data_IF_316121473505
#
_entry.id   IF_316121473505
#
_cell.length_a   1.000
_cell.length_b   1.000
_cell.length_c   1.000
_cell.angle_alpha   90.00
_cell.angle_beta   90.00
_cell.angle_gamma   90.00
#
_symmetry.space_group_name_H-M   'P 1'
#
loop_
_entity.id
_entity.type
_entity.pdbx_description
1 polymer ?
#
# COMPACT_ATOMS: atom_id res chain seq x y z
N UNK A 1 -40.52 -19.03 39.69
CA UNK A 1 -41.49 -20.08 39.46
C UNK A 1 -41.98 -20.00 38.08
N UNK A 2 -42.27 -20.71 37.52
CA UNK A 2 -42.51 -21.10 36.21
C UNK A 2 -43.53 -22.09 36.08
N UNK A 3 -44.87 -22.19 35.04
CA UNK A 3 -45.63 -22.68 35.14
C UNK A 3 -45.33 -24.07 34.62
N UNK A 4 -46.04 -25.29 34.86
CA UNK A 4 -45.52 -26.78 34.52
C UNK A 4 -46.51 -26.94 33.16
N UNK A 5 -47.59 -26.64 33.05
CA UNK A 5 -48.27 -26.47 31.68
C UNK A 5 -47.79 -26.36 30.71
N UNK A 6 -46.89 -24.61 30.68
CA UNK A 6 -45.79 -24.53 29.96
C UNK A 6 -44.82 -25.41 29.50
N UNK A 7 -43.96 -25.56 30.29
CA UNK A 7 -43.06 -26.75 30.46
C UNK A 7 -43.26 -28.02 29.54
N UNK A 8 -44.65 -28.82 30.39
CA UNK A 8 -44.79 -29.55 29.53
C UNK A 8 -45.44 -29.75 27.98
N UNK A 9 -46.18 -28.50 27.70
CA UNK A 9 -45.75 -28.18 26.30
C UNK A 9 -45.07 -29.01 25.49
N UNK A 10 -43.76 -28.23 25.64
CA UNK A 10 -42.54 -28.65 24.74
C UNK A 10 -42.23 -30.22 24.38
N UNK A 11 -41.69 -30.47 23.09
CA UNK A 11 -41.27 -32.25 22.80
C UNK A 11 -40.00 -32.80 23.63
N UNK A 12 -39.86 -33.13 23.46
CA UNK A 12 -38.74 -34.42 23.71
C UNK A 12 -38.68 -34.38 25.34
N UNK A 13 -37.35 -34.18 25.91
CA UNK A 13 -36.87 -34.42 27.46
C UNK A 13 -38.21 -33.63 28.77
N UNK A 14 -38.86 -32.13 27.87
CA UNK A 14 -39.25 -31.40 28.41
C UNK A 14 -40.39 -32.09 29.12
N UNK A 15 -41.26 -32.25 27.50
CA UNK A 15 -42.42 -33.71 27.29
C UNK A 15 -42.60 -34.65 28.57
N UNK A 16 -41.63 -34.87 28.32
CA UNK A 16 -41.85 -36.05 29.33
C UNK A 16 -41.69 -35.97 30.88
N UNK A 17 -40.69 -35.53 30.99
CA UNK A 17 -40.07 -35.12 32.44
C UNK A 17 -41.62 -34.09 33.26
N UNK A 18 -42.23 -33.09 32.52
CA UNK A 18 -43.39 -32.61 33.08
C UNK A 18 -44.53 -32.81 32.72
N UNK A 19 -44.19 -33.60 31.54
CA UNK A 19 -45.59 -34.55 31.36
C UNK A 19 -46.42 -35.33 32.50
N UNK A 20 -45.58 -36.11 33.15
CA UNK A 20 -45.67 -37.18 34.27
C UNK A 20 -46.00 -36.10 35.86
N UNK A 21 -45.86 -34.70 35.44
CA UNK A 21 -45.80 -34.19 36.97
C UNK A 21 -47.29 -33.37 36.87
N UNK A 22 -47.78 -33.18 35.60
CA UNK A 22 -49.25 -32.50 35.31
C UNK A 22 -50.36 -32.95 36.40
N UNK A 23 -50.36 -33.51 36.63
CA UNK A 23 -51.58 -34.57 37.67
C UNK A 23 -51.01 -33.78 39.35
N UNK A 24 -50.02 -33.53 39.47
CA UNK A 24 -49.66 -32.48 40.91
C UNK A 24 -49.53 -31.26 40.89
N UNK A 25 -50.76 -31.00 41.61
CA UNK A 25 -51.31 -29.35 42.09
C UNK A 25 -50.77 -28.76 43.32
N UNK A 26 -49.16 -29.50 43.40
CA UNK A 26 -48.17 -28.85 44.46
C UNK A 26 -47.36 -27.97 43.56
N UNK A 27 -46.87 -27.06 44.39
CA UNK A 27 -45.44 -26.51 44.03
C UNK A 27 -44.09 -27.41 43.23
N UNK A 28 -43.47 -27.51 42.72
CA UNK A 28 -42.54 -28.78 42.17
C UNK A 28 -41.41 -27.78 42.23
N UNK A 29 -40.25 -28.23 43.45
CA UNK A 29 -38.62 -28.13 43.35
C UNK A 29 -37.97 -28.73 42.21
N UNK A 30 -38.09 -28.93 40.77
CA UNK A 30 -37.50 -30.02 40.43
C UNK A 30 -35.53 -28.88 40.00
N UNK A 31 -34.56 -29.80 40.32
CA UNK A 31 -33.68 -28.96 40.21
C UNK A 31 -32.59 -29.96 39.22
N UNK A 32 -32.33 -28.92 38.48
CA UNK A 32 -31.60 -29.65 37.42
C UNK A 32 -29.94 -29.69 37.88
N UNK A 33 -29.19 -30.74 38.02
CA UNK A 33 -27.94 -30.59 38.26
C UNK A 33 -27.05 -30.72 36.76
N UNK A 34 -26.31 -30.05 36.64
CA UNK A 34 -25.10 -29.57 35.09
C UNK A 34 -26.09 -29.47 33.71
N UNK A 35 -27.28 -28.29 34.22
CA UNK A 35 -27.82 -27.99 32.49
C UNK A 35 -27.01 -27.10 31.58
N UNK A 36 -27.23 -27.33 30.48
CA UNK A 36 -25.77 -27.27 29.39
C UNK A 36 -25.58 -25.74 29.27
N UNK A 37 -26.23 -25.08 29.74
CA UNK A 37 -25.95 -23.57 29.67
C UNK A 37 -25.89 -22.82 30.82
N UNK A 38 -26.24 -23.70 32.28
CA UNK A 38 -26.67 -23.47 33.73
C UNK A 38 -27.79 -22.38 33.76
N UNK A 39 -27.61 -21.73 35.00
CA UNK A 39 -29.12 -20.83 36.15
C UNK A 39 -29.84 -20.03 34.57
N UNK A 40 -28.61 -19.48 34.12
CA UNK A 40 -29.12 -18.47 32.81
C UNK A 40 -29.39 -18.64 31.46
N UNK A 41 -28.78 -19.63 31.55
CA UNK A 41 -29.85 -20.41 29.75
C UNK A 41 -30.85 -21.41 30.45
N UNK A 42 -30.94 -21.86 31.71
CA UNK A 42 -32.73 -22.37 32.34
C UNK A 42 -33.60 -21.15 31.62
N UNK A 43 -32.87 -20.08 32.20
CA UNK A 43 -33.43 -18.82 32.60
C UNK A 43 -34.42 -18.22 31.37
N UNK A 44 -33.32 -18.30 30.58
CA UNK A 44 -33.66 -18.36 28.74
C UNK A 44 -34.53 -18.61 28.48
N UNK A 45 -34.38 -19.81 28.21
CA UNK A 45 -35.46 -20.85 28.13
C UNK A 45 -36.38 -20.83 28.62
N UNK A 46 -36.56 -21.22 29.69
CA UNK A 46 -37.74 -21.12 30.96
C UNK A 46 -38.96 -19.80 30.86
N UNK A 47 -38.33 -18.30 30.88
CA UNK A 47 -39.06 -17.47 31.10
C UNK A 47 -39.36 -16.57 30.29
N UNK A 48 -38.51 -16.79 28.75
CA UNK A 48 -38.79 -15.99 27.52
C UNK A 48 -39.23 -16.81 26.40
N UNK A 49 -38.57 -17.76 26.40
CA UNK A 49 -38.35 -18.71 25.06
C UNK A 49 -39.80 -19.40 25.07
N UNK A 50 -39.98 -20.03 26.51
CA UNK A 50 -41.05 -20.73 26.62
C UNK A 50 -42.12 -20.19 26.77
N UNK A 51 -42.49 -18.82 27.18
CA UNK A 51 -43.90 -18.05 27.48
C UNK A 51 -44.40 -17.84 25.60
N UNK A 52 -43.38 -17.88 24.80
CA UNK A 52 -43.74 -17.82 23.31
C UNK A 52 -44.07 -18.90 22.31
N UNK A 53 -44.02 -19.92 22.91
CA UNK A 53 -45.11 -21.25 22.44
C UNK A 53 -44.04 -21.93 21.40
N UNK A 54 -42.63 -21.88 20.94
CA UNK A 54 -42.17 -22.38 20.03
C UNK A 54 -40.78 -23.39 20.65
N UNK A 55 -40.66 -24.75 19.85
CA UNK A 55 -39.73 -25.21 20.13
C UNK A 55 -38.31 -24.94 20.06
N UNK A 56 -36.98 -25.40 20.70
CA UNK A 56 -36.01 -25.19 20.52
C UNK A 56 -35.48 -25.79 19.12
N UNK A 57 -36.00 -26.74 19.15
CA UNK A 57 -35.98 -27.82 17.60
C UNK A 57 -36.73 -27.24 16.04
N UNK A 58 -36.80 -26.22 16.33
CA UNK A 58 -37.52 -25.59 15.09
C UNK A 58 -37.15 -24.20 15.09
N UNK A 59 -35.90 -23.80 15.42
CA UNK A 59 -35.58 -22.17 15.57
C UNK A 59 -35.17 -22.46 13.78
N UNK A 60 -34.91 -23.03 12.99
CA UNK A 60 -34.59 -23.34 11.80
C UNK A 60 -35.84 -22.42 10.92
N UNK A 61 -36.75 -22.59 11.58
CA UNK A 61 -38.01 -22.53 11.05
C UNK A 61 -38.31 -20.83 11.11
N UNK A 62 -37.91 -20.11 12.69
CA UNK A 62 -38.78 -18.84 13.07
C UNK A 62 -39.21 -17.73 11.67
N UNK A 63 -39.52 -16.96 11.91
CA UNK A 63 -39.05 -15.67 11.10
C UNK A 63 -37.86 -14.51 11.48
N UNK A 64 -38.03 -14.07 10.19
CA UNK A 64 -36.35 -12.83 10.96
C UNK A 64 -37.10 -12.44 12.03
N UNK A 65 -37.89 -11.92 11.88
CA UNK A 65 -38.27 -10.89 12.97
C UNK A 65 -37.84 -11.70 14.42
N UNK A 66 -38.40 -12.62 14.56
CA UNK A 66 -38.59 -13.47 15.66
C UNK A 66 -36.98 -13.96 15.96
N UNK A 67 -35.99 -13.86 14.92
CA UNK A 67 -34.56 -14.70 15.21
C UNK A 67 -33.81 -12.70 15.67
N UNK A 68 -33.90 -11.75 15.39
CA UNK A 68 -33.62 -10.48 15.59
C UNK A 68 -33.95 -10.24 16.92
N UNK A 69 -35.51 -10.77 17.37
CA UNK A 69 -35.93 -10.42 18.59
C UNK A 69 -35.32 -11.13 19.91
N UNK A 70 -35.18 -12.75 18.86
CA UNK A 70 -34.36 -13.68 20.12
C UNK A 70 -32.76 -13.62 20.61
N UNK A 71 -32.16 -12.87 19.65
CA UNK A 71 -30.81 -12.29 19.63
C UNK A 71 -30.58 -11.28 20.65
N UNK A 72 -31.66 -9.80 20.20
CA UNK A 72 -31.29 -8.97 21.49
C UNK A 72 -32.32 -9.29 22.53
N UNK A 73 -33.08 -10.52 22.81
CA UNK A 73 -33.20 -10.57 24.09
C UNK A 73 -32.17 -11.41 24.69
N UNK A 74 -31.27 -12.27 23.96
CA UNK A 74 -29.93 -13.02 24.79
C UNK A 74 -28.91 -12.20 25.33
N UNK A 75 -28.70 -10.72 24.64
CA UNK A 75 -27.81 -9.75 24.71
C UNK A 75 -27.96 -8.84 26.08
N UNK A 76 -29.47 -9.15 26.56
CA UNK A 76 -29.33 -8.22 27.62
C UNK A 76 -29.45 -9.64 28.73
N UNK A 77 -29.47 -10.86 28.59
CA UNK A 77 -29.33 -11.61 29.53
C UNK A 77 -27.85 -12.52 29.87
N UNK A 78 -27.04 -12.83 28.65
CA UNK A 78 -25.81 -13.10 28.80
C UNK A 78 -24.47 -12.18 29.02
N UNK A 79 -23.83 -12.44 29.76
CA UNK A 79 -22.60 -11.88 30.18
C UNK A 79 -21.55 -12.43 29.04
N UNK A 80 -20.48 -11.33 29.08
CA UNK A 80 -19.45 -11.17 27.83
C UNK A 80 -18.87 -12.72 27.24
N UNK A 81 -18.92 -13.52 28.59
CA UNK A 81 -18.00 -14.43 28.10
C UNK A 81 -19.17 -15.98 27.94
N UNK A 82 -19.89 -16.00 27.80
CA UNK A 82 -20.98 -17.19 28.01
C UNK A 82 -21.58 -18.00 26.71
N UNK A 83 -21.15 -18.74 25.96
CA UNK A 83 -21.53 -19.17 24.69
C UNK A 83 -22.62 -20.25 25.48
N UNK A 84 -23.67 -19.82 25.19
CA UNK A 84 -25.26 -20.46 25.37
C UNK A 84 -25.09 -21.28 23.37
N UNK A 85 -25.66 -22.55 23.82
CA UNK A 85 -25.76 -23.51 22.63
C UNK A 85 -27.06 -22.88 21.96
N UNK A 86 -27.79 -22.35 22.79
CA UNK A 86 -28.89 -21.80 22.12
C UNK A 86 -28.69 -20.64 21.23
N UNK A 87 -27.78 -19.37 21.83
CA UNK A 87 -26.69 -18.32 20.67
C UNK A 87 -26.58 -18.84 19.99
N UNK A 88 -25.74 -19.48 20.17
CA UNK A 88 -25.29 -20.49 18.36
C UNK A 88 -25.79 -20.56 17.80
N UNK A 89 -27.12 -21.66 18.07
CA UNK A 89 -27.74 -21.82 17.04
C UNK A 89 -28.85 -20.66 16.45
N UNK A 90 -28.82 -19.38 17.23
CA UNK A 90 -29.93 -18.42 16.61
C UNK A 90 -28.74 -17.92 15.49
N UNK A 91 -27.41 -17.58 16.04
CA UNK A 91 -26.69 -17.41 15.02
C UNK A 91 -26.63 -17.71 13.87
N UNK A 92 -26.22 -19.17 13.72
CA UNK A 92 -26.09 -19.98 12.66
C UNK A 92 -27.15 -19.83 12.10
N UNK A 93 -28.69 -19.77 12.37
CA UNK A 93 -29.58 -19.74 11.82
C UNK A 93 -29.71 -18.10 10.95
N UNK A 94 -29.40 -17.12 11.61
CA UNK A 94 -29.51 -16.12 11.09
C UNK A 94 -28.58 -15.88 10.05
N UNK A 95 -27.47 -16.05 9.75
CA UNK A 95 -25.76 -15.69 9.39
C UNK A 95 -26.41 -17.06 8.03
N UNK A 96 -26.95 -18.17 7.97
CA UNK A 96 -27.25 -19.24 7.10
C UNK A 96 -28.50 -18.15 6.44
N UNK A 97 -29.29 -17.65 6.97
CA UNK A 97 -29.91 -16.47 6.08
C UNK A 97 -29.66 -15.47 5.34
N UNK A 98 -28.54 -14.97 5.65
CA UNK A 98 -28.00 -13.75 5.41
C UNK A 98 -27.17 -14.64 4.25
N UNK A 99 -26.24 -15.41 3.90
CA UNK A 99 -26.14 -16.14 3.19
C UNK A 99 -26.65 -16.51 2.46
N UNK A 100 -28.10 -17.36 2.29
CA UNK A 100 -28.89 -17.67 1.58
C UNK A 100 -29.38 -16.83 0.52
N UNK A 101 -29.82 -15.33 0.85
CA UNK A 101 -30.72 -14.33 0.10
C UNK A 101 -29.81 -13.55 -0.30
N UNK A 102 -28.53 -13.74 -0.05
CA UNK A 102 -27.59 -13.40 -0.74
C UNK A 102 -27.25 -13.87 -2.41
N UNK A 103 -27.19 -15.41 -1.66
CA UNK A 103 -27.49 -16.19 -3.49
C UNK A 103 -28.14 -16.47 -4.07
N UNK A 104 -29.62 -16.33 -3.61
CA UNK A 104 -30.73 -16.87 -4.15
C UNK A 104 -31.25 -16.06 -5.40
N UNK A 105 -30.44 -14.82 -6.18
CA UNK A 105 -31.34 -13.82 -7.04
C UNK A 105 -30.34 -13.70 -8.15
N UNK A 106 -30.92 -15.12 -9.18
CA UNK A 106 -30.68 -14.80 -10.65
C UNK A 106 -31.98 -13.66 -10.96
N UNK A 107 -31.06 -12.03 -11.72
CA UNK A 107 -32.46 -10.96 -12.41
C UNK A 107 -33.53 -10.53 -11.32
N UNK A 108 -33.22 -8.93 -11.47
CA UNK A 108 -34.11 -8.54 -11.68
C UNK A 108 -34.25 -6.79 -11.48
N UNK A 109 -33.91 -5.85 -11.72
CA UNK A 109 -34.24 -4.54 -11.80
C UNK A 109 -34.59 -3.55 -10.67
N UNK A 110 -33.59 -3.47 -10.06
CA UNK A 110 -33.76 -2.42 -8.83
C UNK A 110 -32.47 -2.17 -8.23
N UNK A 111 -32.09 -0.68 -8.41
CA UNK A 111 -30.91 0.17 -7.78
C UNK A 111 -29.68 -1.07 -7.15
N UNK A 112 -28.59 -1.46 -7.50
CA UNK A 112 -27.45 -2.43 -6.54
C UNK A 112 -27.14 -2.05 -5.28
N UNK A 113 -27.48 -1.04 -5.04
CA UNK A 113 -26.97 -0.44 -3.78
C UNK A 113 -28.42 -0.67 -2.37
N UNK A 114 -29.29 -0.57 -2.83
CA UNK A 114 -30.37 -1.28 -1.82
C UNK A 114 -30.86 -2.80 -1.51
N UNK A 115 -30.40 -3.23 -2.34
CA UNK A 115 -30.53 -4.80 -1.93
C UNK A 115 -28.94 -5.38 -1.43
N UNK A 116 -28.17 -4.97 -1.46
CA UNK A 116 -26.94 -5.18 -0.26
C UNK A 116 -27.06 -4.85 1.16
N UNK A 117 -27.37 -3.85 1.12
CA UNK A 117 -27.87 -3.25 2.52
C UNK A 117 -28.72 -3.39 3.11
N UNK A 118 -29.83 -4.66 2.80
CA UNK A 118 -31.55 -4.59 3.30
C UNK A 118 -31.27 -5.06 5.13
N UNK A 119 -30.34 -5.69 5.46
CA UNK A 119 -30.22 -6.38 6.80
C UNK A 119 -29.32 -5.14 7.63
N UNK A 120 -28.84 -4.29 6.74
CA UNK A 120 -27.58 -3.70 7.81
C UNK A 120 -28.72 -2.64 9.00
N UNK A 121 -29.63 -2.01 8.80
CA UNK A 121 -30.45 -1.57 9.64
C UNK A 121 -31.35 -2.56 10.96
N UNK A 122 -31.55 -3.78 9.99
CA UNK A 122 -31.91 -4.82 10.97
C UNK A 122 -30.83 -5.20 12.01
N UNK A 123 -29.73 -5.30 11.98
CA UNK A 123 -28.28 -5.59 12.64
C UNK A 123 -28.12 -4.57 14.00
N UNK A 124 -28.92 -3.22 13.24
CA UNK A 124 -27.92 -2.42 14.27
C UNK A 124 -28.42 -2.72 15.53
N UNK A 125 -29.77 -2.63 16.27
CA UNK A 125 -30.30 -3.34 17.42
C UNK A 125 -29.26 -4.36 18.22
N UNK A 126 -28.30 -4.58 17.17
CA UNK A 126 -27.36 -5.61 18.24
C UNK A 126 -26.25 -4.98 18.88
N UNK A 127 -26.12 -5.48 20.24
CA UNK A 127 -24.68 -5.54 20.50
C UNK A 127 -22.94 -5.51 19.61
N UNK A 128 -22.07 -4.31 20.24
CA UNK A 128 -20.89 -5.14 19.59
C UNK A 128 -20.27 -6.32 19.22
N UNK A 129 -20.35 -7.02 20.87
CA UNK A 129 -20.05 -8.52 20.49
C UNK A 129 -20.55 -9.75 20.01
N UNK A 130 -21.83 -9.01 19.85
CA UNK A 130 -22.94 -10.25 19.05
C UNK A 130 -22.48 -9.72 17.79
N UNK A 131 -22.19 -8.22 16.98
CA UNK A 131 -21.83 -7.90 16.08
C UNK A 131 -20.54 -8.60 15.39
N UNK A 132 -19.31 -8.53 16.11
CA UNK A 132 -18.26 -9.44 16.34
C UNK A 132 -18.49 -10.89 16.28
N UNK A 133 -19.14 -11.60 16.84
CA UNK A 133 -19.85 -13.25 16.34
C UNK A 133 -20.32 -13.20 15.07
N UNK A 134 -21.40 -12.79 14.69
CA UNK A 134 -22.18 -12.19 13.34
C UNK A 134 -20.60 -12.59 12.48
N UNK A 135 -20.13 -10.77 12.16
CA UNK A 135 -19.10 -11.03 11.33
C UNK A 135 -18.21 -11.99 10.90
N UNK A 136 -17.45 -12.44 12.28
CA UNK A 136 -16.71 -13.73 12.04
C UNK A 136 -17.67 -15.17 11.24
N UNK A 137 -19.07 -15.72 11.58
CA UNK A 137 -19.70 -16.30 10.94
C UNK A 137 -19.49 -16.06 9.71
N UNK A 138 -19.87 -14.37 8.84
CA UNK A 138 -19.93 -14.41 7.78
C UNK A 138 -18.54 -14.55 6.74
N UNK A 139 -17.47 -14.03 7.33
CA UNK A 139 -16.49 -14.31 6.71
C UNK A 139 -15.71 -15.82 6.53
N UNK A 140 -15.98 -16.72 7.71
CA UNK A 140 -15.97 -18.33 7.79
C UNK A 140 -16.70 -19.19 6.81
N UNK A 141 -17.88 -18.21 6.20
CA UNK A 141 -19.04 -18.54 5.37
C UNK A 141 -18.68 -17.93 3.75
N UNK A 142 -17.90 -17.25 3.54
CA UNK A 142 -17.29 -16.34 2.37
C UNK A 142 -18.08 -15.96 1.36
N UNK A 143 -18.69 -14.65 2.69
CA UNK A 143 -19.35 -13.43 2.28
C UNK A 143 -18.30 -12.55 1.80
N UNK A 144 -18.91 -11.88 0.22
CA UNK A 144 -18.13 -11.07 -0.04
C UNK A 144 -17.87 -9.93 0.73
N UNK A 145 -16.32 -9.58 0.99
CA UNK A 145 -15.60 -8.84 2.34
C UNK A 145 -16.15 -7.56 2.20
N UNK A 146 -15.99 -6.68 0.37
CA UNK A 146 -16.79 -5.61 0.58
C UNK A 146 -18.05 -5.25 0.95
N UNK A 147 -18.75 -6.27 0.97
CA UNK A 147 -20.05 -5.81 1.87
C UNK A 147 -20.00 -5.82 3.19
N UNK A 148 -19.38 -6.80 3.72
CA UNK A 148 -19.02 -7.01 5.54
C UNK A 148 -17.86 -5.13 5.82
N UNK A 149 -17.12 -5.23 4.85
CA UNK A 149 -16.35 -4.12 5.25
C UNK A 149 -16.99 -2.83 5.00
N UNK A 150 -18.28 -2.35 3.69
CA UNK A 150 -19.61 -1.45 3.75
C UNK A 150 -20.60 -1.64 5.75
N UNK A 151 -21.19 -3.00 5.71
CA UNK A 151 -21.76 -2.70 6.79
C UNK A 151 -21.23 -2.71 8.10
N UNK A 152 -19.90 -2.61 8.33
CA UNK A 152 -19.09 -2.19 9.48
C UNK A 152 -18.91 -1.02 9.28
N UNK A 153 -18.92 0.26 8.46
CA UNK A 153 -18.49 1.52 8.74
C UNK A 153 -20.25 1.91 9.09
N UNK A 154 -21.56 1.37 8.29
CA UNK A 154 -22.59 1.78 8.15
C UNK A 154 -22.96 1.81 9.81
N UNK A 155 -22.65 0.43 10.83
CA UNK A 155 -22.96 0.47 11.97
C UNK A 155 -22.27 1.03 12.78
N UNK A 156 -20.48 1.70 12.65
CA UNK A 156 -20.02 2.41 13.34
C UNK A 156 -20.62 4.05 13.03
N UNK A 157 -21.15 4.11 11.72
CA UNK A 157 -21.67 5.37 11.73
C UNK A 157 -22.83 5.69 12.54
N UNK A 158 -24.08 4.84 12.25
CA UNK A 158 -25.18 4.54 12.99
C UNK A 158 -25.26 4.74 14.17
N UNK A 159 -24.28 3.77 14.81
CA UNK A 159 -24.16 3.72 16.63
C UNK A 159 -23.05 4.70 17.24
N UNK A 160 -22.63 5.67 16.67
CA UNK A 160 -21.90 6.81 17.18
C UNK A 160 -22.45 7.55 17.18
N UNK A 161 -23.63 7.85 17.29
CA UNK A 161 -24.84 8.96 17.71
C UNK A 161 -25.16 8.97 18.93
N UNK A 162 -25.41 7.46 19.44
CA UNK A 162 -26.59 7.11 20.29
C UNK A 162 -25.51 7.10 21.48
N UNK A 163 -24.33 6.52 21.26
CA UNK A 163 -23.28 5.72 22.65
C UNK A 163 -22.31 6.18 23.20
N UNK A 164 -21.81 6.30 24.45
CA UNK A 164 -20.72 6.77 25.04
C UNK A 164 -19.86 6.81 24.77
N UNK A 165 -18.48 7.79 24.64
CA UNK A 165 -17.08 7.60 24.86
C UNK A 165 -16.87 6.23 24.60
N UNK A 166 -16.81 5.76 25.87
CA UNK A 166 -16.42 4.52 25.86
C UNK A 166 -16.29 3.63 25.09
N UNK A 167 -17.80 3.38 24.93
CA UNK A 167 -18.27 2.58 23.93
C UNK A 167 -17.52 2.92 22.22
N UNK A 168 -17.62 3.62 22.32
CA UNK A 168 -17.09 3.99 21.19
C UNK A 168 -15.55 3.77 20.83
N UNK A 169 -14.53 3.68 21.50
CA UNK A 169 -13.56 3.35 21.56
C UNK A 169 -13.47 1.76 21.36
N UNK A 170 -14.73 0.96 22.40
CA UNK A 170 -15.30 -0.96 22.44
C UNK A 170 -15.30 -1.06 20.68
N UNK A 171 -16.52 -0.12 20.23
CA UNK A 171 -16.96 -0.29 18.94
C UNK A 171 -15.88 -0.59 17.82
N UNK A 172 -14.65 0.90 18.00
CA UNK A 172 -13.67 1.01 16.84
C UNK A 172 -12.84 -0.26 17.15
N UNK A 173 -12.21 -0.95 18.87
CA UNK A 173 -11.20 -1.73 18.61
C UNK A 173 -11.81 -3.13 18.22
N UNK A 174 -13.18 -3.48 18.27
CA UNK A 174 -13.65 -4.41 17.54
C UNK A 174 -13.79 -4.54 16.26
N UNK A 175 -14.20 -3.68 15.19
CA UNK A 175 -14.00 -2.96 13.88
C UNK A 175 -12.64 -3.37 13.60
N UNK A 176 -11.07 -2.67 13.85
CA UNK A 176 -10.46 -2.70 13.64
C UNK A 176 -9.79 -4.37 13.47
N UNK A 177 -10.42 -5.27 14.30
CA UNK A 177 -9.90 -6.45 14.89
C UNK A 177 -10.73 -7.17 13.83
N UNK A 178 -12.08 -7.01 13.43
CA UNK A 178 -12.67 -7.53 12.47
C UNK A 178 -12.33 -7.08 10.90
N UNK A 179 -12.18 -5.84 10.36
CA UNK A 179 -11.28 -5.22 8.98
C UNK A 179 -10.25 -6.03 9.40
N UNK A 180 -9.18 -6.63 10.06
CA UNK A 180 -7.98 -7.26 10.05
C UNK A 180 -7.93 -8.98 9.43
N UNK A 181 -8.77 -8.94 9.80
CA UNK A 181 -9.53 -10.29 8.92
C UNK A 181 -9.87 -10.64 7.65
N UNK A 182 -10.41 -9.36 7.27
CA UNK A 182 -11.10 -8.93 5.74
C UNK A 182 -9.92 -8.97 4.75
N UNK A 183 -9.99 -9.20 3.44
CA UNK A 183 -9.41 -9.27 2.75
C UNK A 183 -9.35 -7.82 2.24
N UNK A 184 -7.46 -6.77 2.17
CA UNK A 184 -6.85 -5.90 1.69
C UNK A 184 -7.86 -5.07 0.47
N UNK A 185 -8.04 -6.01 -0.25
CA UNK A 185 -8.68 -5.27 -1.61
C UNK A 185 -10.31 -4.74 -1.32
N UNK A 186 -10.72 -5.24 -0.24
CA UNK A 186 -12.17 -5.10 0.44
C UNK A 186 -12.68 -3.79 0.66
N UNK A 187 -11.35 -2.90 1.46
CA UNK A 187 -11.69 -1.13 1.93
C UNK A 187 -10.77 -0.52 0.65
N UNK A 188 -11.11 0.72 1.01
CA UNK A 188 -10.57 1.77 -0.02
C UNK A 188 -9.43 2.73 0.96
N UNK A 189 -8.13 3.58 0.59
CA UNK A 189 -7.31 3.89 1.56
C UNK A 189 -8.13 4.89 1.91
N UNK A 190 -9.25 5.63 1.28
CA UNK A 190 -9.95 6.92 1.65
C UNK A 190 -10.82 6.59 3.21
N UNK A 191 -11.29 5.21 2.90
CA UNK A 191 -11.93 4.73 4.20
C UNK A 191 -10.54 4.10 5.40
N UNK A 192 -10.10 3.39 5.06
CA UNK A 192 -9.03 3.35 6.42
C UNK A 192 -8.41 4.13 6.98
N UNK A 193 -7.98 5.73 6.05
CA UNK A 193 -7.67 7.06 6.33
C UNK A 193 -8.99 7.59 7.32
N UNK A 194 -9.92 7.72 6.87
CA UNK A 194 -11.49 7.84 7.67
C UNK A 194 -11.47 6.98 8.82
N UNK A 195 -11.49 5.71 9.08
CA UNK A 195 -11.29 5.30 10.05
C UNK A 195 -9.93 5.43 11.07
N UNK A 196 -9.15 6.21 10.43
CA UNK A 196 -8.10 6.31 11.20
C UNK A 196 -8.10 8.07 12.12
N UNK A 197 -8.49 8.48 11.40
CA UNK A 197 -9.25 10.15 12.08
C UNK A 197 -9.99 9.80 12.82
N UNK A 198 -11.32 9.20 12.76
CA UNK A 198 -11.80 8.77 13.98
C UNK A 198 -11.18 8.18 15.40
N UNK A 199 -10.00 6.94 14.93
CA UNK A 199 -9.66 6.59 16.33
C UNK A 199 -8.65 7.24 16.95
N UNK A 200 -7.93 8.29 15.69
CA UNK A 200 -7.07 9.22 16.28
C UNK A 200 -7.41 10.21 17.10
N UNK A 201 -8.64 10.21 16.99
CA UNK A 201 -9.73 11.32 18.32
C UNK A 201 -10.29 10.87 19.55
N UNK A 202 -9.90 9.40 19.56
CA UNK A 202 -10.40 8.36 20.52
C UNK A 202 -9.17 7.78 21.54
N UNK A 203 -9.59 7.09 22.62
CA UNK A 203 -8.56 6.68 23.28
C UNK A 203 -8.56 5.02 23.23
N UNK A 204 -7.88 4.62 21.75
CA UNK A 204 -7.68 3.49 21.97
C UNK A 204 -6.73 3.28 21.80
N UNK A 205 -6.25 2.08 22.08
CA UNK A 205 -4.72 0.65 22.85
C UNK A 205 -4.19 1.20 21.42
N UNK A 206 -2.55 1.47 22.01
CA UNK A 206 -1.43 1.43 21.20
C UNK A 206 -1.14 0.36 19.85
N UNK A 207 -2.10 -1.25 20.75
CA UNK A 207 -2.48 -1.94 19.87
C UNK A 207 -3.02 -2.47 18.39
N UNK A 208 -4.14 -1.61 18.97
CA UNK A 208 -5.37 -1.61 18.33
C UNK A 208 -5.28 -0.41 16.60
N UNK A 209 -4.38 0.55 17.25
CA UNK A 209 -3.91 1.71 16.11
C UNK A 209 -2.80 1.10 15.12
N UNK A 210 -1.46 0.01 15.82
CA UNK A 210 -1.07 -0.57 15.10
C UNK A 210 -1.54 -1.44 13.84
N UNK A 211 -2.66 -2.32 14.22
CA UNK A 211 -3.20 -3.23 12.99
C UNK A 211 -3.62 -2.36 12.08
N UNK A 212 -4.47 -1.04 12.67
CA UNK A 212 -4.98 -0.14 11.44
C UNK A 212 -3.94 0.17 10.89
N UNK A 213 -2.57 0.88 11.22
CA UNK A 213 -1.40 1.39 10.18
C UNK A 213 -0.91 0.13 9.65
N UNK A 214 -0.86 -1.24 9.78
CA UNK A 214 -0.69 -2.28 8.94
C UNK A 214 -1.57 -2.22 7.79
N UNK A 215 -2.58 -2.43 8.40
CA UNK A 215 -3.66 -2.45 6.98
C UNK A 215 -3.77 -1.18 6.44
N UNK A 216 -3.57 0.08 6.79
CA UNK A 216 -3.16 1.47 6.17
C UNK A 216 -1.59 1.21 5.48
N UNK A 217 -0.84 1.14 5.85
CA UNK A 217 0.56 0.63 5.27
C UNK A 217 0.82 0.08 4.25
N UNK A 218 -0.21 -1.20 4.09
CA UNK A 218 -0.18 -2.44 2.93
C UNK A 218 -0.97 -1.87 1.90
N UNK A 219 -1.34 -1.05 1.67
CA UNK A 219 -2.01 -0.25 0.47
C UNK A 219 -1.61 1.13 0.41
N UNK A 220 -0.36 1.63 0.59
CA UNK A 220 0.21 3.32 0.13
C UNK A 220 0.19 3.52 -0.47
N UNK A 221 0.51 2.46 -1.71
CA UNK A 221 0.67 2.79 -2.84
C UNK A 221 -0.91 3.03 -4.18
N UNK A 222 -2.03 3.12 -3.33
CA UNK A 222 -3.24 3.44 -3.33
C UNK A 222 -3.30 4.92 -2.68
N UNK A 223 -2.70 5.48 -2.08
CA UNK A 223 -2.85 6.91 -1.33
C UNK A 223 -2.64 7.86 -1.97
N UNK A 224 -3.01 9.09 -2.26
CA UNK A 224 -2.79 10.04 -2.38
C UNK A 224 -2.10 11.39 -1.24
N UNK A 225 -1.63 12.19 -1.52
CA UNK A 225 -0.91 13.15 -0.32
C UNK A 225 -2.06 13.71 0.52
N UNK A 226 -3.15 13.89 0.18
CA UNK A 226 -4.57 14.38 1.17
C UNK A 226 -4.38 13.63 2.11
N UNK A 227 -4.31 12.39 1.62
CA UNK A 227 -4.22 11.09 3.30
C UNK A 227 -3.23 11.18 4.09
N UNK A 228 -2.08 11.72 3.78
CA UNK A 228 -0.82 11.80 4.27
C UNK A 228 -0.90 12.69 5.42
N UNK A 229 -1.37 13.96 4.87
CA UNK A 229 -1.28 15.13 5.57
C UNK A 229 -2.21 15.41 6.94
N UNK A 230 -1.73 14.26 7.44
CA UNK A 230 -2.51 14.32 9.27
C UNK A 230 -1.99 15.33 9.89
N UNK A 231 -2.49 16.17 10.64
CA UNK A 231 -2.09 17.32 11.49
C UNK A 231 -1.35 16.77 12.84
N UNK A 232 -0.58 16.81 13.27
CA UNK A 232 0.32 16.49 14.56
C UNK A 232 -0.75 16.97 15.46
N UNK A 233 -0.26 16.12 17.19
CA UNK A 233 -1.07 16.74 18.05
C UNK A 233 -0.82 18.09 18.29
N UNK A 234 -1.10 18.90 19.04
CA UNK A 234 -0.95 20.45 18.97
C UNK A 234 0.16 20.48 20.49
N UNK A 235 0.64 19.50 21.03
CA UNK A 235 1.91 20.01 21.76
C UNK A 235 3.47 19.50 21.22
N UNK A 236 3.35 19.92 19.84
CA UNK A 236 4.93 19.19 19.43
C UNK A 236 5.23 19.68 17.68
N UNK A 237 4.90 20.94 17.86
CA UNK A 237 5.76 22.06 16.89
C UNK A 237 5.61 21.80 15.36
N UNK A 238 5.82 20.25 15.07
CA UNK A 238 5.36 19.87 13.86
C UNK A 238 3.96 20.55 13.38
N UNK A 239 3.60 20.84 11.44
CA UNK A 239 2.35 20.84 11.17
C UNK A 239 1.58 19.59 11.19
N UNK A 240 2.47 18.51 10.80
CA UNK A 240 1.90 16.86 10.33
C UNK A 240 2.52 15.98 11.38
N UNK A 241 2.26 14.96 11.31
CA UNK A 241 2.39 13.66 11.77
C UNK A 241 3.31 12.79 11.22
N UNK A 242 4.52 13.29 10.88
CA UNK A 242 5.65 12.56 10.46
C UNK A 242 6.15 11.02 10.95
N UNK A 243 5.97 11.13 11.68
CA UNK A 243 5.92 9.37 13.07
C UNK A 243 5.03 8.62 12.11
N UNK A 244 3.62 8.96 11.45
CA UNK A 244 2.80 8.19 11.21
C UNK A 244 3.57 7.57 9.79
N UNK A 245 3.67 8.67 8.97
CA UNK A 245 4.27 8.53 7.56
C UNK A 245 5.47 7.49 7.83
N UNK A 246 6.55 7.58 8.69
CA UNK A 246 7.64 6.39 8.49
C UNK A 246 6.34 5.10 9.18
N UNK A 247 6.01 5.12 10.18
CA UNK A 247 5.05 3.93 10.14
C UNK A 247 4.76 3.25 9.52
N UNK A 248 3.83 4.10 8.46
CA UNK A 248 3.23 3.52 7.36
C UNK A 248 3.68 2.64 5.92
N UNK A 249 5.18 3.69 5.74
CA UNK A 249 5.89 3.44 4.61
C UNK A 249 6.64 1.71 5.81
N UNK A 250 7.03 1.87 6.92
CA UNK A 250 7.66 0.70 7.42
C UNK A 250 6.42 -0.67 7.44
N UNK A 251 5.66 -0.43 7.83
CA UNK A 251 4.59 -1.47 7.59
C UNK A 251 4.19 -1.85 6.04
N UNK A 252 4.32 -0.63 5.07
CA UNK A 252 4.41 -1.21 3.60
C UNK A 252 5.33 -2.29 3.22
N UNK A 253 6.72 -2.35 3.66
CA UNK A 253 7.82 -2.96 3.93
C UNK A 253 7.70 -4.56 4.42
N UNK A 254 6.79 -4.76 5.64
CA UNK A 254 6.65 -5.73 6.43
C UNK A 254 6.13 -6.61 5.94
N UNK A 255 4.92 -6.01 5.16
CA UNK A 255 3.57 -6.82 5.00
C UNK A 255 4.32 -7.28 3.14
N UNK A 256 5.21 -6.55 2.52
CA UNK A 256 5.97 -6.51 1.03
C UNK A 256 6.92 -7.81 0.82
N UNK A 257 6.82 -8.91 2.22
CA UNK A 257 8.01 -10.04 2.62
C UNK A 257 8.29 -11.12 1.56
N UNK A 258 7.43 -11.20 0.70
CA UNK A 258 7.48 -11.78 -0.70
C UNK A 258 7.88 -11.34 -2.06
N UNK A 259 7.09 -10.59 -2.32
CA UNK A 259 7.43 -9.59 -3.51
C UNK A 259 6.90 -8.22 -3.54
N UNK A 260 7.18 -6.79 -3.20
CA UNK A 260 6.35 -5.73 -3.43
C UNK A 260 7.28 -5.52 -4.85
N UNK A 261 6.07 -5.77 -5.92
CA UNK A 261 6.14 -5.22 -7.19
C UNK A 261 6.60 -4.34 -6.85
N UNK A 262 7.71 -4.05 -8.30
CA UNK A 262 8.80 -2.71 -8.21
C UNK A 262 7.84 -1.42 -8.78
N UNK A 263 6.78 -1.93 -9.17
CA UNK A 263 5.55 -0.60 -9.64
C UNK A 263 4.90 -0.21 -8.22
N UNK A 264 4.23 -1.06 -7.34
CA UNK A 264 4.10 -0.72 -6.56
C UNK A 264 4.87 -0.05 -4.88
N UNK A 265 5.93 -0.45 -4.93
CA UNK A 265 7.06 0.47 -4.50
C UNK A 265 7.39 1.97 -5.13
N UNK A 266 7.73 2.20 -6.58
CA UNK A 266 7.57 3.21 -7.48
C UNK A 266 6.67 3.92 -7.11
N UNK A 267 5.50 4.01 -6.73
CA UNK A 267 3.93 4.57 -6.06
C UNK A 267 4.47 5.21 -5.01
N UNK A 268 4.62 4.16 -4.07
CA UNK A 268 4.94 4.93 -2.75
C UNK A 268 6.39 5.71 -2.76
N UNK A 269 7.14 5.62 -3.59
CA UNK A 269 8.23 6.84 -3.36
C UNK A 269 7.68 7.94 -3.95
N UNK A 270 7.41 7.71 -5.08
CA UNK A 270 6.33 8.84 -5.83
C UNK A 270 5.64 9.83 -4.75
N UNK A 271 4.79 9.02 -3.87
CA UNK A 271 3.89 9.63 -2.71
C UNK A 271 4.73 10.40 -1.51
N UNK A 272 6.14 9.45 -1.26
CA UNK A 272 6.87 10.25 -0.14
C UNK A 272 7.67 11.21 -0.17
N UNK A 273 7.73 11.14 -1.77
CA UNK A 273 8.42 12.37 -2.11
C UNK A 273 7.86 13.96 -2.49
N UNK A 274 6.29 13.50 -2.54
CA UNK A 274 5.14 14.58 -3.30
C UNK A 274 5.13 15.11 -1.38
N UNK A 275 4.88 13.84 -0.31
CA UNK A 275 4.86 14.39 0.85
C UNK A 275 6.04 15.13 1.51
N UNK A 276 7.61 14.70 1.29
CA UNK A 276 8.85 15.52 1.57
C UNK A 276 8.64 16.92 1.51
N UNK A 277 8.17 17.24 0.11
CA UNK A 277 8.47 18.33 -0.58
C UNK A 277 7.69 19.64 0.35
N UNK A 278 6.25 18.67 0.82
CA UNK A 278 5.15 19.68 2.15
C UNK A 278 6.03 19.85 2.89
N UNK A 279 6.45 18.97 3.65
CA UNK A 279 6.65 18.94 4.94
C UNK A 279 7.92 19.44 4.96
N UNK A 280 9.05 19.67 3.68
CA UNK A 280 10.17 20.70 3.78
C UNK A 280 10.21 22.48 4.23
N UNK A 281 8.86 23.09 3.61
CA UNK A 281 8.84 23.97 4.38
C UNK A 281 8.50 24.30 5.66
N UNK A 282 8.19 23.26 6.25
CA UNK A 282 7.70 23.42 8.12
C UNK A 282 9.16 23.77 8.83
N UNK A 283 9.07 24.72 9.01
CA UNK A 283 10.38 25.31 10.58
C UNK A 283 10.28 24.77 11.48
N UNK A 284 9.67 23.58 12.38
CA UNK A 284 9.32 23.48 13.04
C UNK A 284 9.74 21.61 12.79
N UNK A 285 10.17 21.14 11.81
CA UNK A 285 10.45 19.80 11.29
C UNK A 285 12.13 19.83 11.86
N UNK A 286 11.66 18.47 12.64
CA UNK A 286 13.25 18.64 13.35
C UNK A 286 14.34 17.79 12.62
N UNK A 287 15.53 18.02 12.09
CA UNK A 287 16.44 17.58 10.98
C UNK A 287 16.41 16.42 11.15
N UNK A 288 16.52 15.50 11.99
CA UNK A 288 16.48 13.70 12.30
C UNK A 288 15.45 13.03 11.94
N UNK A 289 13.92 14.25 12.00
CA UNK A 289 12.90 13.41 11.61
C UNK A 289 12.93 13.61 9.86
N UNK A 290 13.07 14.50 9.60
CA UNK A 290 13.44 14.99 7.51
C UNK A 290 14.72 14.02 7.18
N UNK A 291 15.56 13.56 7.78
CA UNK A 291 16.64 12.74 7.49
C UNK A 291 16.06 11.49 7.68
N UNK A 292 14.95 10.75 8.64
CA UNK A 292 14.65 9.67 8.75
C UNK A 292 13.16 9.20 7.41
N UNK A 293 12.52 10.43 6.89
CA UNK A 293 12.15 10.48 6.04
C UNK A 293 12.81 9.84 4.75
N UNK A 294 13.81 11.14 4.11
CA UNK A 294 14.59 11.09 3.03
C UNK A 294 15.19 9.43 2.89
N UNK A 295 15.72 9.11 4.08
CA UNK A 295 16.05 7.92 3.94
C UNK A 295 14.97 6.09 4.09
N UNK A 296 14.12 6.77 4.22
CA UNK A 296 12.91 5.89 4.81
C UNK A 296 12.51 4.54 3.10
N UNK A 297 12.95 4.59 2.26
CA UNK A 297 13.47 4.04 0.96
C UNK A 297 14.36 4.03 0.83
N UNK A 298 14.86 2.83 -0.32
CA UNK A 298 16.39 2.58 -0.99
C UNK A 298 15.97 3.24 -2.12
N UNK A 299 17.29 3.49 -2.93
CA UNK A 299 17.33 4.15 -4.02
C UNK A 299 16.69 3.72 -5.11
N UNK A 300 16.79 2.14 -5.25
CA UNK A 300 16.24 1.27 -6.44
C UNK A 300 14.25 1.60 -6.30
N UNK A 301 13.83 2.08 -5.41
CA UNK A 301 12.96 2.83 -5.60
C UNK A 301 12.35 3.61 -6.27
N UNK A 302 13.06 4.18 -6.47
CA UNK A 302 13.03 5.46 -7.13
C UNK A 302 13.99 5.98 -8.84
N UNK A 303 12.97 6.16 -9.62
CA UNK A 303 13.45 6.34 -11.16
C UNK A 303 13.92 7.51 -11.43
N UNK A 304 13.69 8.26 -10.97
CA UNK A 304 14.10 10.43 -10.78
C UNK A 304 14.35 10.42 -9.01
N UNK A 305 15.69 11.30 -8.63
CA UNK A 305 15.50 11.82 -7.68
C UNK A 305 15.21 13.37 -7.71
N UNK A 306 14.94 13.88 -8.31
CA UNK A 306 14.38 15.30 -8.46
C UNK A 306 13.47 16.09 -7.79
N UNK A 307 12.60 15.87 -7.59
CA UNK A 307 11.35 15.35 -6.57
C UNK A 307 12.35 15.35 -4.59
N UNK A 308 13.06 14.13 -4.53
CA UNK A 308 13.97 14.23 -3.40
C UNK A 308 14.68 15.36 -3.26
N UNK A 309 15.60 15.80 -4.36
CA UNK A 309 16.51 16.85 -4.29
C UNK A 309 15.70 18.63 -4.09
N UNK A 310 14.27 18.33 -4.67
CA UNK A 310 13.33 19.55 -4.63
C UNK A 310 13.52 19.88 -2.78
N UNK A 311 12.90 18.45 -2.42
CA UNK A 311 12.64 18.87 -0.80
C UNK A 311 13.52 18.77 0.14
N UNK A 312 14.93 18.22 -0.37
CA UNK A 312 16.11 18.41 0.30
C UNK A 312 16.25 20.12 0.04
N UNK A 313 16.26 20.55 -0.81
CA UNK A 313 16.88 22.23 -1.21
C UNK A 313 15.31 23.08 -0.46
N UNK A 314 14.63 22.66 -0.71
CA UNK A 314 13.66 23.76 -0.35
C UNK A 314 13.87 23.39 1.94
N UNK A 315 13.97 22.42 2.40
CA UNK A 315 14.65 21.91 3.66
C UNK A 315 15.77 22.84 4.06
N UNK A 316 16.79 22.60 3.30
CA UNK A 316 17.69 23.37 3.74
C UNK A 316 17.67 24.94 3.39
N UNK A 317 16.64 25.33 2.38
CA UNK A 317 16.49 27.06 2.73
C UNK A 317 15.76 27.38 3.72
N UNK A 318 14.90 26.62 4.37
CA UNK A 318 14.14 27.17 5.48
C UNK A 318 15.35 26.59 7.11
N UNK A 319 16.27 25.87 6.94
CA UNK A 319 16.67 25.36 7.92
C UNK A 319 18.34 26.21 7.71
N UNK A 320 18.37 26.78 7.54
CA UNK A 320 20.19 27.68 7.11
C UNK A 320 20.89 27.47 8.26
N UNK A 321 20.49 27.24 9.42
CA UNK A 321 21.45 26.81 10.64
C UNK A 321 21.79 25.45 11.27
N UNK A 322 21.68 24.54 10.02
CA UNK A 322 21.90 23.15 10.49
C UNK A 322 23.72 23.40 10.24
N UNK A 323 24.37 22.37 11.03
CA UNK A 323 25.54 22.02 11.00
C UNK A 323 26.06 20.96 9.86
N UNK A 324 27.24 21.26 9.44
CA UNK A 324 27.70 20.57 7.95
C UNK A 324 27.74 18.83 8.32
N UNK A 325 27.35 18.63 9.07
CA UNK A 325 26.93 16.64 9.46
C UNK A 325 26.07 16.83 9.31
N UNK A 326 25.14 17.13 9.39
CA UNK A 326 23.57 17.18 9.43
C UNK A 326 22.99 17.54 8.04
N UNK A 327 23.69 18.38 7.25
CA UNK A 327 23.65 18.63 6.08
C UNK A 327 24.10 17.23 4.89
N UNK A 328 24.92 16.77 5.62
CA UNK A 328 25.77 15.47 4.85
C UNK A 328 24.79 14.49 4.73
N UNK A 329 24.29 14.36 5.89
CA UNK A 329 23.39 12.99 6.72
C UNK A 329 22.03 13.32 5.66
N UNK A 330 21.36 14.03 5.18
CA UNK A 330 20.35 14.15 4.33
C UNK A 330 20.97 14.75 2.95
N UNK A 331 21.62 15.09 2.42
CA UNK A 331 22.00 14.87 1.10
C UNK A 331 22.79 13.53 0.94
N UNK A 332 23.47 12.88 1.40
CA UNK A 332 23.73 11.20 1.00
C UNK A 332 22.33 10.81 0.78
N UNK A 333 21.60 11.00 0.70
CA UNK A 333 20.40 9.80 0.12
C UNK A 333 19.94 10.44 -1.54
N UNK A 334 21.03 11.63 -1.90
CA UNK A 334 20.62 11.75 -3.37
C UNK A 334 21.37 10.99 -4.24
N UNK A 335 20.75 9.88 -5.30
CA UNK A 335 21.66 9.83 -6.14
C UNK A 335 21.73 10.78 -7.40
N UNK A 336 22.84 11.01 -7.51
CA UNK A 336 23.31 12.28 -8.55
C UNK A 336 23.37 11.38 -10.09
N UNK A 337 23.51 10.38 -9.59
CA UNK A 337 22.86 10.00 -11.60
C UNK A 337 21.36 9.84 -11.48
N UNK A 338 20.61 9.44 -10.84
CA UNK A 338 19.15 10.02 -11.44
C UNK A 338 18.62 11.45 -11.11
N UNK A 339 19.18 12.34 -10.98
CA UNK A 339 18.49 13.63 -11.11
C UNK A 339 19.21 14.10 -12.69
N UNK A 340 18.05 14.64 -13.17
CA UNK A 340 17.83 15.40 -14.55
C UNK A 340 19.48 16.41 -14.13
N UNK A 341 19.46 16.93 -15.88
CA UNK A 341 20.60 17.73 -15.81
C UNK A 341 20.04 19.31 -14.94
N UNK A 342 18.87 19.77 -15.59
CA UNK A 342 18.76 21.22 -14.43
C UNK A 342 18.75 21.02 -12.89
N UNK A 343 18.39 19.91 -12.48
CA UNK A 343 18.84 19.27 -10.96
C UNK A 343 19.99 19.61 -10.18
N UNK A 344 21.07 18.78 -11.90
CA UNK A 344 22.22 18.77 -11.19
C UNK A 344 22.71 20.28 -11.84
N UNK A 345 22.25 21.12 -12.49
CA UNK A 345 22.82 22.60 -12.56
C UNK A 345 22.25 23.40 -11.29
N UNK A 346 21.06 23.38 -10.88
CA UNK A 346 20.60 23.72 -9.83
C UNK A 346 21.54 23.70 -8.50
N UNK A 347 22.10 22.42 -8.38
CA UNK A 347 22.50 21.65 -7.47
C UNK A 347 23.94 22.58 -6.86
N UNK A 348 24.45 22.49 -8.22
CA UNK A 348 26.04 23.24 -8.43
C UNK A 348 26.30 24.40 -8.20
N UNK A 349 25.40 25.28 -8.40
CA UNK A 349 25.09 26.43 -7.67
C UNK A 349 24.94 26.66 -6.48
N UNK A 350 24.35 25.84 -5.83
CA UNK A 350 23.52 25.68 -4.64
C UNK A 350 24.51 25.92 -3.67
N UNK A 351 25.17 27.47 -3.25
CA UNK A 351 26.13 27.01 -1.98
C UNK A 351 25.65 26.46 -0.52
N UNK A 352 24.21 26.51 -0.48
CA UNK A 352 23.70 25.34 0.54
C UNK A 352 23.88 24.18 1.44
N UNK A 353 24.39 23.40 -0.48
CA UNK A 353 24.79 22.32 -0.48
C UNK A 353 26.33 22.20 0.18
N UNK A 354 26.57 21.06 0.68
CA UNK A 354 28.00 20.94 1.46
C UNK A 354 29.18 20.78 0.43
N UNK A 355 29.76 21.60 0.25
CA UNK A 355 30.71 21.66 -0.62
C UNK A 355 31.68 20.00 -1.47
N UNK A 356 31.61 19.42 -0.52
CA UNK A 356 32.08 18.03 -0.98
C UNK A 356 30.86 17.09 -1.99
N UNK A 357 29.73 18.01 -2.06
CA UNK A 357 28.91 17.30 -2.78
C UNK A 357 29.03 18.01 -4.31
N UNK A 358 29.31 18.97 -4.30
CA UNK A 358 29.52 19.76 -5.36
C UNK A 358 30.35 19.37 -6.21
N UNK A 359 31.66 18.62 -5.81
CA UNK A 359 32.82 17.75 -6.30
C UNK A 359 32.09 16.25 -6.97
N UNK A 360 31.03 15.78 -6.39
CA UNK A 360 30.36 14.79 -6.84
C UNK A 360 29.75 15.15 -8.12
N UNK A 361 28.78 16.21 -8.18
CA UNK A 361 28.08 16.42 -8.85
C UNK A 361 28.52 16.42 -10.18
N UNK A 362 29.71 17.08 -10.08
CA UNK A 362 31.24 17.19 -11.33
C UNK A 362 31.63 16.49 -11.81
N UNK A 363 32.08 15.46 -11.32
CA UNK A 363 32.67 13.78 -11.54
C UNK A 363 30.92 13.08 -12.39
N UNK A 364 29.90 13.45 -12.23
CA UNK A 364 28.57 12.73 -12.41
C UNK A 364 27.86 13.24 -13.58
N UNK A 365 28.76 14.46 -13.57
CA UNK A 365 27.88 15.56 -15.08
C UNK A 365 29.55 14.88 -16.26
N UNK A 366 30.11 14.80 -15.42
CA UNK A 366 31.82 14.38 -16.78
C UNK A 366 31.12 13.00 -17.28
N UNK A 367 30.83 11.94 -16.44
CA UNK A 367 30.76 10.91 -16.80
C UNK A 367 29.10 10.08 -17.81
N UNK A 368 28.31 11.54 -17.32
CA UNK A 368 27.51 11.36 -18.73
C UNK A 368 27.59 12.20 -19.58
N UNK A 369 28.59 12.93 -19.86
CA UNK A 369 28.93 13.27 -21.41
C UNK A 369 29.70 12.43 -21.79
N UNK A 370 30.86 11.88 -21.11
CA UNK A 370 31.36 10.75 -21.70
C UNK A 370 30.91 9.61 -22.45
N UNK A 371 29.45 8.75 -21.42
CA UNK A 371 28.71 7.88 -21.93
C UNK A 371 28.05 8.38 -23.20
N UNK A 372 27.65 9.86 -23.42
CA UNK A 372 26.81 10.03 -24.88
C UNK A 372 27.90 10.44 -25.76
N UNK A 373 28.83 9.79 -25.65
CA UNK A 373 29.95 10.57 -26.84
C UNK A 373 30.26 8.49 -27.14
N UNK A 374 30.24 7.84 -26.10
CA UNK A 374 30.70 6.45 -26.55
C UNK A 374 29.44 5.60 -27.29
N UNK A 375 28.22 6.23 -26.56
CA UNK A 375 26.93 6.08 -27.69
C UNK A 375 26.86 6.00 -29.01
N UNK A 376 27.43 7.10 -29.35
CA UNK A 376 27.58 7.53 -30.72
C UNK A 376 28.54 7.17 -31.35
N UNK A 377 29.61 6.53 -30.75
CA UNK A 377 30.84 5.50 -31.22
C UNK A 377 30.36 4.36 -32.00
N UNK A 378 29.48 3.54 -30.99
CA UNK A 378 28.74 2.35 -31.03
C UNK A 378 27.84 1.61 -32.23
N UNK A 379 27.68 3.33 -33.10
CA UNK A 379 27.07 3.20 -33.98
C UNK A 379 27.70 2.83 -35.11
N UNK A 380 29.22 3.26 -34.97
CA UNK A 380 29.81 3.49 -36.09
C UNK A 380 30.83 1.77 -35.80
N UNK A 381 30.59 1.30 -35.02
CA UNK A 381 31.58 0.15 -34.94
C UNK A 381 30.61 -1.30 -35.28
N UNK A 382 29.54 -1.21 -35.58
CA UNK A 382 29.13 -2.20 -36.02
C UNK A 382 29.04 -3.05 -37.65
N UNK A 383 30.44 -2.52 -38.22
CA UNK A 383 30.90 -2.47 -39.35
C UNK A 383 31.96 -3.18 -39.06
N UNK A 384 32.61 -3.78 -37.79
CA UNK A 384 34.09 -4.15 -37.53
C UNK A 384 33.96 -5.32 -36.23
N UNK A 385 33.57 -6.28 -36.42
CA UNK A 385 32.88 -7.40 -35.49
C UNK A 385 33.74 -8.93 -36.79
N UNK A 386 34.89 -8.92 -36.77
CA UNK A 386 35.26 -10.65 -36.49
C UNK A 386 37.07 -10.54 -36.06
N UNK A 387 36.57 -11.67 -35.26
CA UNK A 387 37.77 -12.28 -35.04
C UNK A 387 38.54 -12.54 -33.76
N UNK A 388 38.42 -13.24 -32.51
CA UNK A 388 38.92 -14.00 -31.24
C UNK A 388 38.00 -13.10 -29.85
N UNK A 389 38.09 -14.55 -29.44
CA UNK A 389 37.42 -15.13 -28.40
C UNK A 389 38.42 -15.09 -26.95
N UNK A 390 37.92 -14.89 -25.52
CA UNK A 390 38.05 -15.96 -24.62
C UNK A 390 39.99 -15.50 -23.80
N UNK A 391 39.50 -14.73 -22.89
CA UNK A 391 39.85 -15.31 -21.71
C UNK A 391 39.52 -15.06 -19.83
N UNK A 392 38.99 -15.78 -19.58
CA UNK A 392 38.75 -15.62 -18.24
C UNK A 392 39.26 -15.84 -17.21
N UNK A 393 39.65 -14.89 -15.94
CA UNK A 393 40.56 -15.27 -14.66
C UNK A 393 39.35 -14.57 -13.53
N UNK A 394 39.05 -15.19 -12.77
CA UNK A 394 38.58 -14.68 -11.57
C UNK A 394 39.13 -14.68 -10.61
N UNK A 395 38.95 -13.56 -9.46
CA UNK A 395 39.14 -13.87 -7.95
C UNK A 395 39.04 -12.90 -7.40
N UNK A 396 38.90 -12.81 -6.03
CA UNK A 396 38.37 -12.51 -5.01
C UNK A 396 38.68 -11.34 -4.19
N UNK A 397 37.73 -10.27 -3.49
CA UNK A 397 38.10 -9.93 -2.33
C UNK A 397 39.11 -9.98 -1.11
N UNK A 398 39.61 -9.40 -0.66
CA UNK A 398 40.15 -9.10 0.45
C UNK A 398 40.25 -7.63 0.68
N UNK A 399 40.00 -7.05 2.03
CA UNK A 399 39.81 -5.73 2.71
C UNK A 399 40.90 -5.53 3.12
N UNK A 400 40.72 -3.92 3.23
CA UNK A 400 41.61 -3.05 3.99
C UNK A 400 42.93 -2.69 3.47
N UNK A 401 42.89 -1.31 2.97
CA UNK A 401 43.87 -0.18 3.02
C UNK A 401 44.08 1.06 2.67
N UNK A 402 43.59 1.86 3.79
CA UNK A 402 43.55 3.31 3.40
C UNK A 402 44.62 3.76 3.05
N UNK A 403 44.85 4.04 2.45
CA UNK A 403 46.44 5.43 2.12
C UNK A 403 47.17 5.49 0.85
N UNK A 404 46.45 6.84 0.26
CA UNK A 404 47.24 7.92 -0.27
C UNK A 404 46.79 7.48 -2.10
N UNK A 405 46.28 8.63 -2.28
CA UNK A 405 45.41 8.65 -3.75
C UNK A 405 45.98 10.01 -4.19
N UNK A 406 47.63 9.95 -4.72
CA UNK A 406 48.00 11.02 -5.13
C UNK A 406 48.52 10.28 -6.37
N UNK A 407 47.91 9.27 -6.64
CA UNK A 407 48.40 8.80 -8.20
C UNK A 407 48.14 9.66 -9.44
N UNK A 408 49.07 10.22 -9.66
CA UNK A 408 49.60 11.17 -11.52
C UNK A 408 48.33 10.95 -11.87
N UNK A 409 48.00 11.51 -13.05
CA UNK A 409 47.74 11.44 -14.45
C UNK A 409 48.82 10.94 -15.06
N UNK A 410 48.90 9.60 -15.61
CA UNK A 410 49.15 9.45 -16.80
C UNK A 410 48.77 10.10 -18.50
N UNK A 411 48.64 10.79 -18.30
CA UNK A 411 48.48 11.40 -19.92
C UNK A 411 49.10 11.24 -21.32
N UNK A 412 50.49 10.65 -21.27
CA UNK A 412 51.08 10.72 -22.34
C UNK A 412 50.88 9.37 -23.27
N UNK A 413 49.88 8.28 -22.82
CA UNK A 413 49.76 7.48 -24.18
C UNK A 413 49.17 7.42 -24.99
N UNK A 414 48.01 7.98 -24.44
CA UNK A 414 46.85 8.31 -25.69
C UNK A 414 46.99 9.21 -26.27
N UNK A 415 47.85 10.44 -26.33
CA UNK A 415 47.96 11.56 -27.52
C UNK A 415 48.97 10.89 -28.66
N UNK A 416 50.23 10.15 -28.08
CA UNK A 416 50.77 9.03 -29.00
C UNK A 416 50.18 8.60 -29.95
N UNK A 417 49.12 7.47 -29.79
CA UNK A 417 48.07 6.93 -30.27
C UNK A 417 47.43 7.84 -31.28
N UNK A 418 46.92 8.79 -30.63
CA UNK A 418 46.04 9.77 -31.84
C UNK A 418 46.92 10.09 -32.95
N UNK A 419 47.74 10.51 -32.62
CA UNK A 419 49.25 11.08 -33.45
C UNK A 419 49.15 10.15 -34.83
N UNK A 420 49.71 8.72 -34.55
CA UNK A 420 49.58 7.59 -35.40
C UNK A 420 48.58 7.25 -36.22
N UNK A 421 47.23 7.39 -35.97
CA UNK A 421 45.78 7.45 -35.89
C UNK A 421 46.16 9.04 -37.12
N UNK A 422 46.23 9.95 -37.00
CA UNK A 422 46.05 11.34 -37.48
C UNK A 422 46.91 10.80 -38.91
N UNK A 423 48.09 10.70 -38.95
CA UNK A 423 48.99 10.10 -39.74
C UNK A 423 48.29 9.27 -40.66
N UNK A 424 47.77 7.83 -39.80
CA UNK A 424 47.66 7.13 -41.02
C UNK A 424 46.28 7.44 -41.91
N UNK A 425 45.26 8.31 -40.90
CA UNK A 425 44.45 9.03 -41.80
C UNK A 425 44.92 9.84 -43.34
N UNK A 426 45.99 10.85 -42.39
CA UNK A 426 46.89 11.45 -43.40
C UNK A 426 46.91 10.92 -44.90
N UNK A 427 47.73 9.71 -45.02
CA UNK A 427 48.12 8.80 -45.58
C UNK A 427 47.19 8.11 -46.68
N UNK A 428 45.72 7.79 -46.01
CA UNK A 428 44.93 7.10 -47.30
C UNK A 428 43.93 8.48 -47.72
N UNK A 429 44.10 9.62 -47.13
CA UNK A 429 43.42 10.80 -47.70
C UNK A 429 44.22 11.10 -49.47
N UNK A 430 45.71 11.06 -48.73
CA UNK A 430 46.62 11.31 -50.18
C UNK A 430 46.38 9.78 -51.26
N UNK A 431 45.98 8.98 -51.26
CA UNK A 431 46.20 8.01 -51.76
C UNK A 431 45.15 7.76 -52.23
N UNK A 432 43.63 8.16 -51.48
CA UNK A 432 42.55 8.55 -52.18
C UNK A 432 42.24 9.81 -53.51
N UNK A 433 42.77 10.79 -52.83
CA UNK A 433 43.00 11.91 -54.18
C UNK A 433 43.92 11.84 -55.02
N UNK A 434 44.98 10.67 -55.12
CA UNK A 434 45.49 9.85 -55.99
C UNK A 434 44.81 9.36 -57.23
N UNK A 435 43.44 8.53 -56.66
CA UNK A 435 43.20 7.86 -57.27
C UNK A 435 41.57 8.51 -57.83
N UNK A 436 41.29 9.41 -56.89
CA UNK A 436 40.22 10.62 -57.43
C UNK A 436 40.55 11.39 -58.90
N UNK A 437 41.76 11.41 -58.97
CA UNK A 437 42.71 12.29 -60.27
C UNK A 437 42.90 11.51 -61.28
N UNK A 438 43.10 9.97 -60.80
CA UNK A 438 43.36 8.84 -62.03
C UNK A 438 41.46 8.69 -62.39
N UNK A 439 40.23 8.53 -61.64
CA UNK A 439 39.34 8.40 -62.01
C UNK A 439 38.79 9.66 -63.01
N UNK A 440 38.91 10.94 -62.86
CA UNK A 440 38.80 12.35 -63.37
C UNK A 440 39.49 12.40 -64.61
N UNK A 441 40.38 12.06 -64.93
CA UNK A 441 41.59 11.82 -66.17
C UNK A 441 40.63 10.74 -66.94
N UNK A 442 40.28 9.38 -66.85
CA UNK A 442 39.64 8.35 -67.04
C UNK A 442 38.62 8.81 -67.61
N UNK A 443 37.38 9.81 -66.73
CA UNK A 443 36.07 9.97 -67.07
C UNK A 443 36.02 11.23 -68.32
N UNK A 444 36.91 11.76 -68.03
CA UNK A 444 37.41 13.20 -68.98
C UNK A 444 38.01 13.01 -70.54
N UNK A 445 38.13 11.21 -70.95
CA UNK A 445 38.15 10.90 -71.96
C UNK A 445 37.13 9.69 -72.84
N UNK A 446 36.25 9.93 -71.85
CA UNK A 446 35.20 8.80 -72.77
C UNK A 446 34.64 9.62 -74.06
N UNK A 447 34.50 9.14 -75.15
CA UNK A 447 33.99 9.97 -76.09
C UNK A 447 31.99 10.04 -75.91
N UNK A 448 31.66 10.93 -76.14
CA UNK A 448 30.63 11.15 -75.96
C UNK A 448 29.25 10.56 -76.74
N UNK A 449 29.08 9.48 -76.58
CA UNK A 449 28.05 8.64 -77.73
C UNK A 449 27.58 7.70 -76.65
N UNK A 450 25.97 7.15 -76.89
CA UNK A 450 25.39 6.33 -76.22
C UNK A 450 25.50 6.46 -74.49
N UNK A 451 24.28 7.68 -74.26
CA UNK A 451 23.74 7.76 -73.31
C UNK A 451 22.18 8.15 -73.83
N UNK A 452 21.26 6.83 -74.34
CA UNK A 452 20.49 7.79 -74.56
C UNK A 452 19.37 6.32 -74.62
N UNK A 453 18.88 6.22 -73.29
CA UNK A 453 17.50 5.34 -73.00
C UNK A 453 17.64 5.16 -71.31
N UNK A 454 16.78 5.61 -70.65
CA UNK A 454 16.27 5.15 -69.63
C UNK A 454 16.88 6.21 -68.42
N UNK A 455 16.48 7.07 -67.98
CA UNK A 455 14.61 7.38 -67.41
C UNK A 455 14.59 7.96 -66.00
N UNK A 456 13.56 8.84 -66.06
CA UNK A 456 13.62 9.93 -65.19
C UNK A 456 13.11 9.27 -64.46
N UNK A 457 13.96 9.48 -62.89
CA UNK A 457 13.43 10.63 -61.63
C UNK A 457 14.08 10.65 -60.80
N UNK A 458 14.83 11.23 -60.49
CA UNK A 458 15.24 12.37 -59.16
C UNK A 458 15.37 13.47 -58.90
N UNK A 459 14.61 13.87 -57.97
CA UNK A 459 14.22 15.13 -57.88
C UNK A 459 15.01 15.74 -56.88
N UNK A 460 16.22 16.52 -57.38
CA UNK A 460 17.10 17.30 -56.44
C UNK A 460 16.70 18.39 -55.32
N UNK A 461 16.81 18.14 -54.02
CA UNK A 461 16.46 19.02 -53.21
C UNK A 461 17.91 20.18 -53.11
N UNK A 462 16.97 21.65 -52.83
CA UNK A 462 17.26 22.99 -52.81
C UNK A 462 18.69 22.88 -51.99
N UNK A 463 19.92 23.75 -52.22
CA UNK A 463 20.79 24.17 -51.35
C UNK A 463 20.80 25.07 -50.31
N UNK A 464 21.51 24.91 -49.69
CA UNK A 464 21.78 26.25 -48.17
C UNK A 464 22.68 27.00 -48.96
N UNK A 465 22.81 28.22 -49.16
CA UNK A 465 23.61 29.19 -49.31
C UNK A 465 22.99 30.37 -47.95
N UNK A 466 24.14 31.46 -47.57
CA UNK A 466 25.46 30.95 -47.03
C UNK A 466 25.74 31.73 -45.68
#
# INVERSE_FOLDING_TARGET
MVDKRTLASFPGSFKKLFGYLMDETKDLKVLFHDFEDGAEGFELVAARFCYNKKSLDCISFWTWSELLVALKECQDLLSASDSSLILEKILDCVVTRLVSLVVASPCTCSSENTRISWWFEDLLVLKIDLIDKVIRMLISRNIDHATISKFLLYYQRSRFLTVTPTEKCKIMEVMINLLSLLDRSSFSCKLLFGIFRVVSSLKISSHHKSILENLIGSQLDRATIDFLLVPSSRRKGCVYDVNLVLRLVKAFYIEGRCFVLASRLRKVASLVDSYLVEVAADSHLSPSKFAALVLVLPDDARESHDRLFQAIDIYLEVHGGLCEAKKMKICSALNYAKLSTDALKHLARNSKFPSRIAIQVFINQQSKLENLFEDKTHLVDTFSSSVFAEESIDEKVSSDQVLVYAKRINLPNKAEHLDVQLQGMQCTITELEKYCGIMQTQIGNIPRTRLSSLGNNARFLPKLCS
#
